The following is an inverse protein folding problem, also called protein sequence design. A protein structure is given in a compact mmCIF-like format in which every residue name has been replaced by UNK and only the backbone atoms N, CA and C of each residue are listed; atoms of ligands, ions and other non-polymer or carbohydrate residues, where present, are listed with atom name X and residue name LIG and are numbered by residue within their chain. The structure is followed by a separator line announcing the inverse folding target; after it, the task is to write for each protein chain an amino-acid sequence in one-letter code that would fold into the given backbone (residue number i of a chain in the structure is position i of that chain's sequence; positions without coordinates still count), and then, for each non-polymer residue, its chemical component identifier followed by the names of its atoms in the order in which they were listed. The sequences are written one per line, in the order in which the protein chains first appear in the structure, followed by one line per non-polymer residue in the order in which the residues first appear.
data_IF_409639157945
#
_entry.id   IF_409639157945
#
_cell.length_a   1.000
_cell.length_b   1.000
_cell.length_c   1.000
_cell.angle_alpha   90.00
_cell.angle_beta   90.00
_cell.angle_gamma   90.00
#
_symmetry.space_group_name_H-M   'P 1'
#
loop_
_entity.id
_entity.type
_entity.pdbx_description
1 polymer ?
#
# COMPACT_ATOMS: atom_id res chain seq x y z
N UNK A 1 -24.01 -21.95 9.37
CA UNK A 1 -24.09 -21.03 10.62
C UNK A 1 -22.78 -20.45 10.90
N UNK A 2 -22.99 -18.94 10.71
CA UNK A 2 -21.52 -17.87 10.40
C UNK A 2 -21.20 -18.27 11.91
N UNK A 3 -20.30 -18.95 12.22
CA UNK A 3 -19.30 -19.33 13.91
C UNK A 3 -18.01 -18.06 13.65
N UNK A 4 -18.31 -16.74 13.51
CA UNK A 4 -17.54 -15.50 13.57
C UNK A 4 -17.86 -14.59 14.13
N UNK A 5 -18.11 -14.91 15.72
CA UNK A 5 -18.39 -13.78 16.58
C UNK A 5 -17.34 -12.70 17.19
N UNK A 6 -15.88 -13.59 16.56
CA UNK A 6 -14.47 -12.42 16.90
C UNK A 6 -14.53 -11.31 15.69
N UNK A 7 -15.24 -11.51 14.46
CA UNK A 7 -15.48 -10.87 13.68
C UNK A 7 -16.38 -9.09 13.97
N UNK A 8 -16.85 -9.53 14.92
CA UNK A 8 -18.17 -8.68 15.33
C UNK A 8 -17.27 -7.68 15.74
N UNK A 9 -16.00 -7.95 16.62
CA UNK A 9 -14.99 -6.94 17.49
C UNK A 9 -14.54 -6.28 16.41
N UNK A 10 -14.14 -6.54 15.39
CA UNK A 10 -13.57 -5.86 13.95
C UNK A 10 -14.40 -5.19 13.87
N UNK A 11 -15.89 -5.34 13.02
CA UNK A 11 -16.32 -4.60 12.47
C UNK A 11 -16.69 -3.63 13.26
N UNK A 12 -16.97 -3.82 14.77
CA UNK A 12 -17.22 -2.56 15.81
C UNK A 12 -16.20 -1.99 15.87
N UNK A 13 -15.17 -2.21 15.52
CA UNK A 13 -13.67 -1.16 16.01
C UNK A 13 -13.20 -0.53 14.43
N UNK A 14 -14.00 -0.95 13.08
CA UNK A 14 -13.59 -0.33 11.56
C UNK A 14 -14.54 0.44 11.63
N UNK A 15 -15.87 0.40 12.65
CA UNK A 15 -17.01 1.47 12.41
C UNK A 15 -16.16 2.41 13.39
N UNK A 16 -16.13 2.49 14.52
CA UNK A 16 -15.86 3.14 15.45
C UNK A 16 -14.69 4.36 15.11
N UNK A 17 -13.50 3.49 14.53
CA UNK A 17 -12.53 4.00 14.36
C UNK A 17 -12.38 4.96 12.87
N UNK A 18 -13.36 4.89 11.88
CA UNK A 18 -13.73 5.59 11.06
C UNK A 18 -14.58 6.69 11.14
N UNK A 19 -15.60 6.43 11.91
CA UNK A 19 -16.42 7.56 12.35
C UNK A 19 -15.81 8.85 13.20
N UNK A 20 -14.77 8.14 13.85
CA UNK A 20 -14.01 9.30 15.00
C UNK A 20 -13.20 10.87 13.78
N UNK A 21 -12.45 9.98 12.67
CA UNK A 21 -12.12 10.83 12.06
C UNK A 21 -13.41 12.14 11.09
N UNK A 22 -14.67 11.48 10.86
CA UNK A 22 -15.72 11.72 10.46
C UNK A 22 -16.43 13.27 11.38
N UNK A 23 -16.69 12.56 12.48
CA UNK A 23 -16.80 13.27 13.09
C UNK A 23 -16.21 14.71 13.44
N UNK A 24 -14.53 14.56 13.47
CA UNK A 24 -13.99 15.38 13.76
C UNK A 24 -13.58 16.44 12.45
N UNK A 25 -13.97 16.18 11.55
CA UNK A 25 -13.63 17.04 10.07
C UNK A 25 -15.38 17.19 10.57
N UNK A 26 -16.28 16.85 10.55
CA UNK A 26 -18.05 17.31 10.47
C UNK A 26 -18.05 19.27 11.99
N UNK A 27 -17.42 18.16 13.12
CA UNK A 27 -17.05 19.36 14.31
C UNK A 27 -16.47 20.64 13.89
N UNK A 28 -15.09 20.28 12.79
CA UNK A 28 -13.89 21.08 12.61
C UNK A 28 -15.17 22.06 11.38
N UNK A 29 -15.74 21.60 10.37
CA UNK A 29 -16.60 22.35 9.34
C UNK A 29 -17.14 22.86 9.86
N UNK A 30 -17.53 22.35 11.16
CA UNK A 30 -19.14 24.18 11.73
C UNK A 30 -18.77 24.65 12.62
N UNK A 31 -17.45 24.70 13.50
CA UNK A 31 -16.95 25.35 14.45
C UNK A 31 -15.84 26.41 13.54
N UNK A 32 -15.08 25.51 13.00
CA UNK A 32 -14.07 26.31 12.11
C UNK A 32 -14.23 28.02 11.78
N UNK A 33 -14.13 29.00 11.53
CA UNK A 33 -13.89 30.19 11.13
C UNK A 33 -13.76 30.05 9.29
N UNK A 34 -14.66 30.16 8.85
CA UNK A 34 -14.68 30.15 7.15
C UNK A 34 -13.96 31.35 7.13
N UNK A 35 -12.91 31.28 5.95
CA UNK A 35 -12.36 32.61 5.28
C UNK A 35 -12.55 31.85 3.86
N UNK A 36 -12.69 32.95 2.88
CA UNK A 36 -13.30 32.43 1.70
C UNK A 36 -12.04 33.65 0.48
N UNK A 37 -10.96 33.91 0.94
CA UNK A 37 -10.18 35.03 0.73
C UNK A 37 -9.47 34.06 -0.70
N UNK A 38 -9.30 35.14 -1.85
CA UNK A 38 -8.57 34.27 -2.71
C UNK A 38 -7.11 33.93 -2.71
N UNK A 39 -6.62 34.48 -2.03
CA UNK A 39 -5.19 34.09 -1.37
C UNK A 39 -5.02 32.87 -0.67
N UNK A 40 -6.40 32.29 0.10
CA UNK A 40 -6.42 31.31 0.60
C UNK A 40 -6.81 29.85 -0.49
N UNK A 41 -7.36 29.89 -1.06
CA UNK A 41 -7.59 29.16 -2.25
C UNK A 41 -6.48 29.15 -3.42
N UNK A 42 -5.35 30.14 -4.02
CA UNK A 42 -4.22 29.87 -4.23
C UNK A 42 -3.55 28.72 -3.42
N UNK A 43 -2.86 27.97 -4.59
CA UNK A 43 -1.78 26.81 -4.33
C UNK A 43 -0.52 27.54 -3.58
N UNK A 44 -0.12 26.96 -2.60
CA UNK A 44 1.53 27.18 -1.89
C UNK A 44 2.61 27.43 -2.91
N UNK A 45 3.11 28.28 -3.01
CA UNK A 45 4.34 28.74 -4.19
C UNK A 45 5.41 29.28 -3.32
N UNK A 46 5.47 29.10 -2.57
CA UNK A 46 6.95 29.98 -1.55
C UNK A 46 6.54 31.51 -1.62
N UNK A 47 5.42 31.72 -1.90
CA UNK A 47 5.24 33.38 -2.11
C UNK A 47 5.83 34.18 -3.53
N UNK A 48 5.61 33.20 -4.16
CA UNK A 48 5.77 34.13 -5.87
C UNK A 48 4.12 33.02 -6.57
N UNK A 49 4.33 34.12 -7.42
CA UNK A 49 2.87 33.33 -8.37
C UNK A 49 3.80 32.74 -8.84
N UNK A 50 2.65 31.31 -9.07
CA UNK A 50 3.47 29.83 -9.85
C UNK A 50 3.22 30.32 -11.36
N UNK A 51 4.55 29.90 -12.07
CA UNK A 51 4.42 30.84 -13.17
C UNK A 51 4.64 29.06 -14.17
N UNK A 52 4.32 28.73 -15.33
CA UNK A 52 4.22 27.71 -16.24
C UNK A 52 3.44 26.44 -15.93
N UNK A 53 3.21 25.14 -16.58
CA UNK A 53 2.34 24.52 -16.68
C UNK A 53 2.89 23.48 -15.35
N UNK A 54 1.76 22.56 -14.93
CA UNK A 54 1.97 21.87 -13.72
C UNK A 54 1.86 20.61 -14.35
N UNK A 55 2.43 20.60 -15.47
CA UNK A 55 2.80 18.88 -16.27
C UNK A 55 4.25 18.24 -15.69
N UNK A 56 3.95 17.40 -14.05
CA UNK A 56 5.17 16.67 -14.11
C UNK A 56 5.23 15.47 -15.36
N UNK A 57 6.39 15.36 -15.37
CA UNK A 57 7.42 14.46 -16.44
C UNK A 57 6.84 13.13 -15.32
N UNK A 58 5.98 12.32 -15.57
CA UNK A 58 5.53 11.01 -14.99
C UNK A 58 6.79 9.84 -15.27
N UNK A 59 7.29 9.55 -14.20
CA UNK A 59 8.71 8.87 -14.02
C UNK A 59 8.31 6.99 -14.35
N UNK A 60 8.46 6.57 -15.24
CA UNK A 60 8.44 5.18 -15.38
C UNK A 60 8.67 4.47 -14.31
N UNK A 61 9.46 4.65 -13.36
CA UNK A 61 10.23 4.60 -11.91
C UNK A 61 9.09 3.87 -11.13
N UNK A 62 7.95 4.81 -10.86
CA UNK A 62 6.87 4.85 -9.80
C UNK A 62 5.76 2.91 -10.24
N UNK A 63 5.86 3.07 -12.16
CA UNK A 63 5.28 1.90 -12.47
C UNK A 63 6.35 0.48 -12.30
N UNK A 64 7.24 0.46 -12.75
CA UNK A 64 8.37 -0.46 -12.19
C UNK A 64 8.63 -0.98 -10.71
N UNK A 65 8.09 0.05 -9.98
CA UNK A 65 8.48 -0.35 -8.62
C UNK A 65 6.80 -1.30 -8.00
N UNK A 66 5.00 -0.26 -8.54
CA UNK A 66 4.31 -1.02 -8.56
C UNK A 66 4.28 -2.09 -8.76
N UNK A 67 4.69 -2.61 -10.08
CA UNK A 67 4.59 -3.72 -10.83
C UNK A 67 5.30 -4.78 -9.94
N UNK A 68 6.87 -4.51 -9.67
CA UNK A 68 7.29 -5.54 -8.84
C UNK A 68 6.70 -5.83 -7.37
N UNK A 69 6.25 -4.79 -6.71
CA UNK A 69 5.56 -5.17 -5.78
C UNK A 69 4.08 -6.08 -5.53
N UNK A 70 3.34 -5.47 -6.33
CA UNK A 70 2.20 -6.58 -6.57
C UNK A 70 2.74 -8.17 -7.17
N UNK A 71 3.74 -8.07 -8.01
CA UNK A 71 4.49 -9.76 -7.81
C UNK A 71 5.08 -10.22 -6.67
N UNK A 72 5.44 -9.41 -5.94
CA UNK A 72 6.07 -10.04 -4.76
C UNK A 72 4.68 -10.03 -3.56
N UNK A 73 4.01 -9.33 -3.68
CA UNK A 73 2.95 -9.53 -3.08
C UNK A 73 1.96 -10.84 -3.32
N UNK A 74 1.48 -11.10 -4.51
CA UNK A 74 0.90 -12.19 -5.02
C UNK A 74 1.59 -13.44 -4.82
N UNK A 75 3.18 -13.67 -4.68
CA UNK A 75 3.77 -14.98 -4.67
C UNK A 75 3.98 -14.82 -2.88
N UNK A 76 4.04 -14.13 -1.95
CA UNK A 76 3.38 -14.45 -0.50
C UNK A 76 2.25 -14.65 0.09
N UNK A 77 1.02 -14.58 -0.85
CA UNK A 77 -0.32 -15.52 -1.06
C UNK A 77 0.01 -16.64 -1.32
N UNK A 78 0.76 -17.25 -1.63
CA UNK A 78 0.90 -18.53 -1.84
C UNK A 78 2.56 -19.21 -0.76
N UNK A 79 2.95 -18.23 -0.29
CA UNK A 79 3.81 -18.67 0.58
C UNK A 79 3.26 -18.96 2.05
N UNK A 80 1.72 -18.01 2.28
CA UNK A 80 0.97 -17.91 3.71
C UNK A 80 0.68 -19.54 4.00
N UNK A 81 -0.39 -20.21 3.26
CA UNK A 81 -1.03 -21.56 3.01
C UNK A 81 -0.10 -22.66 3.61
N UNK A 82 1.74 -22.50 2.88
CA UNK A 82 2.60 -23.31 3.42
C UNK A 82 3.17 -22.99 4.40
N UNK A 83 3.30 -21.79 4.96
CA UNK A 83 4.02 -21.40 6.40
C UNK A 83 2.64 -22.45 7.40
N UNK A 84 1.51 -21.65 7.36
CA UNK A 84 0.30 -22.16 8.07
C UNK A 84 0.27 -23.35 8.31
N UNK A 85 0.47 -24.55 7.42
CA UNK A 85 0.58 -25.30 7.69
C UNK A 85 1.97 -26.76 7.44
N UNK A 86 3.07 -26.26 7.74
CA UNK A 86 4.69 -26.79 8.15
C UNK A 86 4.58 -27.57 8.85
N UNK A 87 3.83 -27.78 10.10
CA UNK A 87 3.91 -28.84 10.99
C UNK A 87 3.26 -29.81 10.59
N UNK A 88 2.50 -30.05 9.44
CA UNK A 88 1.54 -30.99 9.17
C UNK A 88 2.33 -32.03 7.76
N UNK A 89 3.29 -30.43 7.42
CA UNK A 89 3.47 -31.27 5.87
C UNK A 89 5.02 -31.66 5.74
N UNK A 90 4.91 -32.73 4.97
CA UNK A 90 6.40 -33.35 4.84
C UNK A 90 7.93 -32.71 4.39
N UNK A 91 8.88 -33.35 4.54
CA UNK A 91 9.66 -32.71 3.66
C UNK A 91 9.85 -32.56 2.39
N UNK A 92 9.33 -33.11 1.73
CA UNK A 92 9.07 -32.85 0.35
C UNK A 92 8.25 -31.36 -0.42
N UNK A 93 7.79 -31.33 0.94
CA UNK A 93 6.93 -29.94 0.62
C UNK A 93 7.82 -28.62 0.99
N UNK A 94 8.36 -29.33 1.76
CA UNK A 94 9.33 -28.28 2.38
C UNK A 94 10.46 -27.67 1.11
N UNK A 95 11.05 -28.68 0.59
CA UNK A 95 12.10 -28.60 -0.49
C UNK A 95 11.64 -28.00 -1.82
N UNK A 96 9.69 -28.24 -2.60
CA UNK A 96 9.10 -28.05 -3.48
C UNK A 96 9.21 -26.50 -2.73
N UNK A 97 8.72 -25.67 -1.48
CA UNK A 97 8.66 -24.53 -1.76
C UNK A 97 10.23 -24.03 -1.24
N UNK A 98 11.03 -24.46 -0.65
CA UNK A 98 12.47 -23.72 -0.85
C UNK A 98 12.66 -23.83 -2.75
N UNK A 99 12.36 -24.39 -3.47
CA UNK A 99 12.65 -24.32 -4.80
C UNK A 99 11.84 -23.37 -5.55
N UNK A 100 10.56 -22.79 -4.84
CA UNK A 100 9.65 -22.12 -5.48
C UNK A 100 10.22 -20.27 -4.70
N UNK A 101 11.16 -20.48 -3.33
CA UNK A 101 11.53 -19.48 -2.86
C UNK A 101 13.03 -19.19 -4.23
N UNK A 102 13.64 -20.27 -4.44
CA UNK A 102 14.71 -20.29 -5.04
C UNK A 102 14.52 -19.27 -6.74
N UNK A 103 13.28 -19.65 -7.11
CA UNK A 103 12.86 -19.21 -8.48
C UNK A 103 12.63 -17.33 -8.16
N UNK A 104 11.93 -17.59 -7.34
CA UNK A 104 11.48 -16.09 -6.79
C UNK A 104 12.79 -14.99 -6.27
N UNK A 105 13.87 -15.68 -5.94
CA UNK A 105 15.18 -14.79 -6.01
C UNK A 105 15.87 -14.91 -6.71
N UNK A 106 15.79 -15.64 -8.22
CA UNK A 106 16.41 -15.56 -9.61
C UNK A 106 15.62 -14.26 -9.98
N UNK A 107 14.60 -13.85 -10.07
CA UNK A 107 13.30 -13.29 -10.65
C UNK A 107 13.94 -11.92 -10.27
N UNK A 108 14.05 -11.88 -8.47
CA UNK A 108 14.57 -10.36 -8.11
C UNK A 108 16.19 -10.32 -8.26
N UNK A 109 16.99 -11.37 -8.45
CA UNK A 109 18.33 -10.49 -8.70
C UNK A 109 18.20 -10.29 -10.50
N UNK A 110 17.36 -10.78 -11.33
CA UNK A 110 17.38 -10.29 -12.66
C UNK A 110 16.70 -8.91 -12.53
N UNK A 111 15.52 -8.34 -11.62
CA UNK A 111 14.93 -7.55 -11.77
C UNK A 111 16.01 -6.66 -11.00
N UNK A 112 16.91 -6.57 -10.40
CA UNK A 112 18.20 -5.47 -9.75
C UNK A 112 18.60 -5.27 -10.55
N UNK A 113 19.34 -6.50 -11.57
CA UNK A 113 20.61 -6.69 -12.78
C UNK A 113 20.09 -5.57 -13.67
N UNK A 114 18.61 -5.67 -13.65
CA UNK A 114 18.02 -4.88 -15.11
C UNK A 114 17.80 -3.28 -14.84
N UNK A 115 17.60 -2.99 -13.40
CA UNK A 115 17.67 -1.62 -12.77
C UNK A 115 15.82 -1.12 -12.44
N UNK A 116 15.64 -2.36 -12.62
CA UNK A 116 13.91 -1.94 -12.14
C UNK A 116 13.73 -1.48 -10.59
N UNK A 117 14.55 -1.70 -10.02
CA UNK A 117 14.49 -0.94 -8.34
C UNK A 117 15.46 0.33 -8.13
N UNK A 118 15.85 0.98 -9.39
CA UNK A 118 16.93 1.92 -9.56
C UNK A 118 16.07 3.07 -9.12
N UNK A 119 16.63 4.12 -8.30
CA UNK A 119 16.04 5.17 -7.86
C UNK A 119 16.39 6.54 -9.02
N UNK A 120 17.76 6.82 -8.89
CA UNK A 120 18.77 7.32 -9.11
C UNK A 120 18.06 8.07 -11.04
#
# INVERSE_FOLDING_TARGET
MFLLYEYDIFWAFLIISSLIPILVFFISGFLAPISKGPEKLSSYESGIEPIGDAWLQFRIRYYMFALVFVVFDVETVFLYPWAMSFDVLGVSVFVEALIFVLILIVGLVYAWRKGALEWS
#
